data_IF_018596034067
#
_entry.id   IF_018596034067
#
_cell.length_a   1.000
_cell.length_b   1.000
_cell.length_c   1.000
_cell.angle_alpha   90.00
_cell.angle_beta   90.00
_cell.angle_gamma   90.00
#
_symmetry.space_group_name_H-M   'P 1'
#
loop_
_entity.id
_entity.type
_entity.pdbx_description
1 polymer ?
#
# COMPACT_ATOMS: atom_id res chain seq x y z
N UNK A 1 2.46 -22.70 6.67
CA UNK A 1 1.54 -21.55 6.73
C UNK A 1 1.87 -20.80 5.28
N UNK A 2 2.80 -21.00 4.60
CA UNK A 2 3.17 -20.25 3.11
C UNK A 2 2.50 -20.90 2.17
N UNK A 3 1.64 -21.78 2.95
CA UNK A 3 1.11 -22.50 2.10
C UNK A 3 -0.31 -22.67 2.00
N UNK A 4 -0.94 -21.91 3.11
CA UNK A 4 -2.17 -21.68 3.50
C UNK A 4 -2.65 -19.83 3.09
N UNK A 5 -2.09 -19.13 3.71
CA UNK A 5 -2.23 -18.01 3.56
C UNK A 5 -1.08 -17.18 3.14
N UNK A 6 -1.05 -16.97 1.82
CA UNK A 6 -0.05 -16.17 1.66
C UNK A 6 -0.05 -14.85 1.79
N UNK A 7 -1.00 -13.63 2.64
CA UNK A 7 -1.60 -12.68 2.83
C UNK A 7 -0.72 -12.49 4.73
N UNK A 8 -1.08 -13.75 5.18
CA UNK A 8 0.03 -13.78 6.19
C UNK A 8 1.19 -14.01 6.30
N UNK A 9 1.62 -15.05 5.58
CA UNK A 9 2.90 -15.44 5.24
C UNK A 9 3.60 -13.93 4.49
N UNK A 10 3.38 -13.20 3.91
CA UNK A 10 3.46 -12.13 3.57
C UNK A 10 4.14 -10.73 5.01
N UNK A 11 2.79 -10.78 5.87
CA UNK A 11 2.67 -10.34 6.50
C UNK A 11 3.83 -10.59 7.99
N UNK A 12 4.16 -11.98 8.35
CA UNK A 12 5.02 -12.69 8.95
C UNK A 12 6.46 -12.29 8.23
N UNK A 13 6.80 -12.44 7.00
CA UNK A 13 8.39 -12.26 6.52
C UNK A 13 8.44 -11.11 6.48
N UNK A 14 7.66 -9.52 6.66
CA UNK A 14 7.78 -8.76 6.33
C UNK A 14 8.73 -7.97 7.37
N UNK A 15 8.58 -8.53 8.84
CA UNK A 15 9.55 -8.15 9.72
C UNK A 15 10.76 -8.98 10.13
N UNK A 16 11.48 -10.01 8.65
CA UNK A 16 12.20 -10.68 8.71
C UNK A 16 13.77 -9.80 8.63
N UNK A 17 14.11 -8.22 8.40
CA UNK A 17 15.39 -7.68 9.24
C UNK A 17 15.19 -7.36 10.24
N UNK A 18 13.97 -7.08 11.14
CA UNK A 18 14.18 -7.13 12.66
C UNK A 18 14.84 -8.49 13.48
N UNK A 19 14.03 -9.74 12.62
CA UNK A 19 14.30 -10.78 13.21
C UNK A 19 16.09 -11.13 13.22
N UNK A 20 16.50 -10.79 11.77
CA UNK A 20 17.74 -10.99 11.86
C UNK A 20 18.71 -10.06 12.43
N UNK A 21 18.20 -9.24 12.81
CA UNK A 21 18.86 -8.16 13.92
C UNK A 21 19.04 -8.73 15.39
N UNK A 22 17.66 -8.77 16.06
CA UNK A 22 17.04 -8.82 17.20
C UNK A 22 16.25 -10.24 17.83
N UNK A 23 16.56 -11.04 16.67
CA UNK A 23 16.06 -12.55 16.95
C UNK A 23 14.80 -12.65 17.76
N UNK A 24 14.34 -13.05 18.52
CA UNK A 24 12.32 -13.15 19.70
C UNK A 24 12.17 -11.70 19.88
N UNK A 25 13.33 -11.08 20.22
CA UNK A 25 12.91 -9.82 20.40
C UNK A 25 12.48 -8.61 19.39
N UNK A 26 12.16 -9.40 18.43
CA UNK A 26 11.07 -8.70 17.33
C UNK A 26 9.82 -8.60 17.63
N UNK A 27 9.38 -9.72 18.53
CA UNK A 27 8.38 -9.74 18.58
C UNK A 27 7.87 -8.80 19.37
N UNK A 28 8.62 -7.88 20.17
CA UNK A 28 7.75 -6.71 20.99
C UNK A 28 7.46 -5.81 20.15
N UNK A 29 7.36 -5.28 19.10
CA UNK A 29 6.89 -4.82 17.79
C UNK A 29 5.40 -4.98 17.41
N UNK A 30 4.71 -6.09 17.14
CA UNK A 30 3.91 -6.93 17.69
C UNK A 30 3.08 -6.67 18.78
N UNK A 31 3.79 -6.95 19.64
CA UNK A 31 2.96 -6.77 21.32
C UNK A 31 2.25 -5.57 21.44
N UNK A 32 3.45 -4.35 21.17
CA UNK A 32 2.93 -2.79 20.83
C UNK A 32 1.58 -2.58 20.13
N UNK A 33 1.72 -3.87 18.63
CA UNK A 33 0.70 -3.45 17.74
C UNK A 33 -0.94 -3.75 18.75
N UNK A 34 -0.44 -5.08 19.48
CA UNK A 34 -2.00 -5.46 20.21
C UNK A 34 -1.78 -4.49 21.43
N UNK A 35 -1.41 -3.57 21.87
CA UNK A 35 -1.26 -2.79 23.38
C UNK A 35 -2.31 -1.64 22.66
N UNK A 36 -1.64 -0.62 21.65
CA UNK A 36 -1.84 0.17 21.48
C UNK A 36 -3.15 -0.19 19.87
N UNK A 37 -3.44 -1.31 19.78
CA UNK A 37 -4.97 -1.89 19.44
C UNK A 37 -5.99 -2.08 20.11
N UNK A 38 -5.44 -2.22 21.48
CA UNK A 38 -6.58 -2.25 22.64
C UNK A 38 -6.98 -1.04 22.98
N UNK A 39 -6.20 -0.48 23.04
CA UNK A 39 -6.49 1.48 23.07
C UNK A 39 -7.02 1.82 22.54
N UNK A 40 -6.88 1.91 21.21
CA UNK A 40 -7.82 2.18 19.80
C UNK A 40 -9.42 1.78 20.15
N UNK A 41 -9.68 0.31 20.76
CA UNK A 41 -10.35 -0.49 20.54
C UNK A 41 -11.48 0.49 22.02
N UNK A 42 -11.02 0.63 22.75
CA UNK A 42 -11.66 1.41 24.35
C UNK A 42 -11.76 3.09 23.57
N UNK A 43 -10.59 3.61 23.25
CA UNK A 43 -10.79 5.25 22.81
C UNK A 43 -11.97 4.89 21.72
N UNK A 44 -11.84 4.06 20.66
CA UNK A 44 -13.37 4.23 19.90
C UNK A 44 -14.76 3.46 20.38
N UNK A 45 -14.61 3.09 21.53
CA UNK A 45 -16.04 2.81 22.30
C UNK A 45 -16.20 1.05 22.10
N UNK A 46 -15.54 0.50 20.90
CA UNK A 46 -15.71 -1.12 20.84
C UNK A 46 -15.77 -0.78 18.97
N UNK A 47 -16.15 0.30 18.45
CA UNK A 47 -16.57 0.68 16.95
C UNK A 47 -15.42 0.21 16.48
N UNK A 48 -15.14 -0.32 15.14
CA UNK A 48 -13.64 -0.78 14.37
C UNK A 48 -13.28 0.45 13.34
N UNK A 49 -13.33 1.41 14.00
CA UNK A 49 -13.16 3.23 13.72
C UNK A 49 -11.29 3.43 14.53
N UNK A 50 -10.94 4.46 13.47
CA UNK A 50 -9.91 4.94 14.32
C UNK A 50 -10.51 5.68 15.70
N UNK A 51 -9.68 5.59 16.71
CA UNK A 51 -9.97 6.18 18.10
C UNK A 51 -8.94 7.36 17.82
N UNK A 52 -8.43 7.51 19.14
CA UNK A 52 -7.63 9.00 19.15
C UNK A 52 -7.22 9.01 18.02
N UNK A 53 -6.41 10.15 17.01
CA UNK A 53 -5.24 10.22 16.60
C UNK A 53 -3.86 9.98 16.69
N UNK A 54 -3.53 10.04 17.96
CA UNK A 54 -2.07 10.23 18.23
C UNK A 54 -1.86 8.39 18.63
N UNK A 55 -3.20 7.32 19.29
CA UNK A 55 -3.66 6.07 19.22
C UNK A 55 -3.04 5.18 17.24
N UNK A 56 -4.37 6.47 16.79
CA UNK A 56 -4.02 5.51 15.74
C UNK A 56 -2.74 6.12 14.81
N UNK A 57 -1.89 7.36 14.97
CA UNK A 57 -0.25 7.41 14.19
C UNK A 57 0.41 6.48 14.40
N UNK A 58 0.56 6.33 15.82
CA UNK A 58 1.60 4.91 16.55
C UNK A 58 1.33 3.88 15.86
N UNK A 59 -0.05 3.31 16.08
CA UNK A 59 -0.47 1.87 15.18
C UNK A 59 -0.16 1.85 13.61
N UNK A 60 -0.38 3.23 12.59
CA UNK A 60 0.33 3.34 11.12
C UNK A 60 2.15 3.14 10.93
N UNK A 61 2.23 3.70 12.41
CA UNK A 61 3.98 3.76 12.41
C UNK A 61 4.44 2.03 12.78
N UNK A 62 3.78 1.57 13.84
CA UNK A 62 4.04 0.65 14.05
C UNK A 62 3.67 -1.05 12.86
N UNK A 63 2.43 -0.44 11.94
CA UNK A 63 1.94 -0.93 11.08
C UNK A 63 3.33 -0.74 9.37
N UNK A 64 4.22 0.50 9.73
CA UNK A 64 5.02 0.83 8.86
C UNK A 64 6.28 -0.44 9.05
N UNK A 65 6.54 -0.13 9.86
CA UNK A 65 7.97 -0.23 10.84
C UNK A 65 7.82 -1.96 10.15
N UNK A 66 6.79 -2.92 10.84
CA UNK A 66 6.34 -4.25 10.77
C UNK A 66 4.79 -4.12 10.41
N UNK A 67 5.11 -5.40 9.09
CA UNK A 67 3.38 -5.49 8.89
C UNK A 67 3.15 -6.99 9.61
N UNK A 68 3.65 -7.73 10.62
CA UNK A 68 3.05 -8.47 11.83
C UNK A 68 2.26 -7.61 12.98
N UNK A 69 2.92 -6.38 13.00
CA UNK A 69 2.88 -5.82 14.09
C UNK A 69 1.22 -4.90 13.65
N UNK A 70 1.08 -4.41 12.30
CA UNK A 70 0.13 -4.02 11.85
C UNK A 70 -1.13 -4.60 11.61
N UNK A 71 -0.57 -6.02 11.08
CA UNK A 71 -2.01 -7.30 11.51
C UNK A 71 -1.93 -7.79 12.77
N UNK A 72 -1.55 -8.11 13.82
CA UNK A 72 -1.57 -7.96 14.77
C UNK A 72 -2.86 -6.84 15.69
N UNK A 73 -2.59 -5.69 15.31
CA UNK A 73 -3.54 -4.44 15.49
C UNK A 73 -4.74 -4.61 15.03
N UNK A 74 -4.62 -4.95 13.71
CA UNK A 74 -5.97 -4.81 13.09
C UNK A 74 -6.68 -6.13 13.50
N UNK A 75 -6.27 -7.00 13.82
CA UNK A 75 -6.73 -8.44 14.27
C UNK A 75 -7.33 -8.11 15.69
N UNK A 76 -6.48 -7.20 16.56
CA UNK A 76 -7.58 -6.95 18.07
C UNK A 76 -8.12 -5.91 17.57
N UNK A 77 -8.14 -5.29 16.61
CA UNK A 77 -9.56 -3.96 16.81
C UNK A 77 -10.54 -4.96 16.13
N UNK A 78 -10.58 -6.07 15.19
CA UNK A 78 -11.72 -7.16 14.75
C UNK A 78 -12.28 -7.85 15.81
N UNK A 79 -11.13 -8.24 16.87
CA UNK A 79 -11.74 -9.02 18.03
C UNK A 79 -12.27 -7.93 18.86
N UNK A 80 -11.54 -6.81 18.88
CA UNK A 80 -12.58 -5.71 20.14
C UNK A 80 -13.87 -5.55 19.65
N UNK A 81 -14.12 -5.00 17.95
CA UNK A 81 -15.14 -4.89 17.77
C UNK A 81 -16.49 -5.99 17.63
N UNK A 82 -15.71 -7.41 17.89
CA UNK A 82 -16.70 -8.47 18.13
C UNK A 82 -17.18 -8.75 19.11
N UNK A 83 -16.48 -8.72 20.36
CA UNK A 83 -16.71 -8.53 21.44
C UNK A 83 -17.48 -7.64 22.27
N UNK A 84 -17.73 -6.50 21.19
CA UNK A 84 -18.11 -5.39 21.88
C UNK A 84 -19.83 -5.18 21.17
N UNK A 85 -20.00 -6.18 20.35
CA UNK A 85 -21.57 -6.44 19.04
C UNK A 85 -21.23 -5.34 18.42
N UNK A 86 -20.23 -4.68 17.89
CA UNK A 86 -20.01 -3.38 16.49
C UNK A 86 -19.78 -4.29 15.31
N UNK A 87 -19.73 -5.37 14.79
CA UNK A 87 -19.16 -6.07 13.43
C UNK A 87 -20.41 -6.94 12.68
N UNK A 88 -21.85 -6.12 13.71
CA UNK A 88 -22.68 -7.30 12.74
C UNK A 88 -23.26 -6.75 11.31
N UNK A 89 -23.11 -4.96 11.17
CA UNK A 89 -23.16 -4.66 9.86
C UNK A 89 -22.56 -4.49 9.02
N UNK A 90 -22.76 -4.32 7.63
CA UNK A 90 -22.39 -3.60 6.10
C UNK A 90 -21.27 -2.80 6.37
N UNK A 91 -22.17 -1.66 7.25
CA UNK A 91 -21.27 -0.25 7.42
C UNK A 91 -20.08 -0.26 8.54
N UNK A 92 -19.98 -1.01 9.18
CA UNK A 92 -19.09 -1.62 10.21
C UNK A 92 -18.27 -2.52 9.37
N UNK A 93 -18.13 -3.30 8.30
CA UNK A 93 -17.10 -4.26 8.27
C UNK A 93 -16.40 -3.41 6.47
N UNK A 94 -17.05 -2.30 6.06
CA UNK A 94 -16.88 -1.03 5.55
C UNK A 94 -15.27 -0.61 6.35
N UNK A 95 -15.64 -0.04 7.38
CA UNK A 95 -15.31 0.91 8.42
C UNK A 95 -13.87 0.07 8.56
N UNK A 96 -14.08 -0.89 8.89
CA UNK A 96 -12.98 -1.78 9.30
C UNK A 96 -12.20 -2.04 8.34
N UNK A 97 -12.61 -2.65 7.18
CA UNK A 97 -11.85 -2.95 6.33
C UNK A 97 -10.82 -1.37 5.61
N UNK A 98 -11.20 -0.52 5.94
CA UNK A 98 -11.03 1.10 5.85
C UNK A 98 -9.86 0.96 6.64
N UNK A 99 -10.02 0.91 8.09
CA UNK A 99 -9.02 0.93 9.29
C UNK A 99 -8.06 -0.18 9.20
N UNK A 100 -8.27 -1.21 8.62
CA UNK A 100 -7.15 -2.48 8.25
C UNK A 100 -6.10 -2.48 6.92
N UNK A 101 -6.90 -1.48 6.21
CA UNK A 101 -6.11 -1.03 5.11
C UNK A 101 -5.40 0.28 5.55
N UNK A 102 -5.49 1.04 6.17
CA UNK A 102 -4.21 2.08 6.64
C UNK A 102 -3.56 1.43 7.42
N UNK A 103 -3.95 0.69 8.41
CA UNK A 103 -2.72 0.19 9.44
C UNK A 103 -1.62 -1.27 8.50
N UNK A 104 -1.96 -1.58 7.66
CA UNK A 104 -1.47 -2.65 7.06
C UNK A 104 -1.55 -2.42 5.55
N UNK A 105 -2.29 -2.13 5.07
CA UNK A 105 -2.41 -1.69 3.03
C UNK A 105 -1.17 -0.77 3.03
N UNK A 106 -1.06 -0.02 3.86
CA UNK A 106 0.07 1.06 3.24
C UNK A 106 1.15 0.70 2.87
N UNK A 107 1.88 -0.30 3.89
CA UNK A 107 2.83 -0.86 4.19
C UNK A 107 3.25 -1.66 2.75
N UNK A 108 2.44 -2.55 2.81
CA UNK A 108 2.44 -3.86 1.22
C UNK A 108 2.24 -2.63 0.37
N UNK A 109 1.32 -1.55 -0.25
CA UNK A 109 1.57 -1.23 -1.32
C UNK A 109 3.36 -0.40 -1.34
N UNK A 110 3.90 0.30 -0.72
CA UNK A 110 5.00 0.97 -0.24
C UNK A 110 6.36 -0.31 -1.27
N UNK A 111 6.18 -1.05 -0.41
CA UNK A 111 7.29 -2.32 -0.62
C UNK A 111 6.78 -3.12 -2.15
N UNK A 112 5.82 -3.02 -2.85
CA UNK A 112 5.61 -2.98 -4.13
C UNK A 112 6.02 -2.36 -5.15
N UNK A 113 5.78 -0.87 -4.75
CA UNK A 113 6.76 0.05 -5.45
C UNK A 113 8.33 -0.07 -5.16
N UNK A 114 8.99 0.15 -4.08
CA UNK A 114 10.46 0.19 -3.44
C UNK A 114 10.56 -1.56 -2.79
N UNK A 115 11.54 -2.45 -3.19
CA UNK A 115 11.93 -3.75 -2.57
C UNK A 115 12.53 -3.00 -1.51
N UNK A 116 12.33 -3.87 -0.33
CA UNK A 116 12.31 -3.94 1.51
C UNK A 116 13.97 -4.26 1.47
N UNK A 117 13.95 -5.12 0.71
CA UNK A 117 15.51 -6.31 0.92
C UNK A 117 16.34 -6.36 -0.36
N UNK A 118 17.52 -5.60 -0.67
CA UNK A 118 18.07 -5.84 -1.66
C UNK A 118 19.01 -7.22 -1.42
N UNK A 119 19.64 -7.53 -2.72
CA UNK A 119 20.59 -8.79 -2.89
C UNK A 119 21.79 -8.64 -2.57
N UNK A 120 22.23 -7.02 -3.08
CA UNK A 120 23.87 -6.33 -3.51
C UNK A 120 23.69 -5.34 -2.85
N UNK A 121 25.15 -4.90 -2.58
CA UNK A 121 25.65 -3.48 -2.35
C UNK A 121 27.39 -3.49 -2.67
N UNK A 122 27.81 -4.59 -3.38
CA UNK A 122 29.14 -4.51 -4.20
C UNK A 122 29.68 -2.98 -4.79
N UNK A 123 28.28 -2.52 -5.66
CA UNK A 123 28.50 -1.96 -6.85
C UNK A 123 27.75 -0.23 -6.42
N UNK A 124 28.56 0.29 -7.01
CA UNK A 124 27.96 1.95 -7.20
C UNK A 124 26.72 2.05 -7.21
N UNK A 125 26.35 1.54 -8.35
CA UNK A 125 24.68 1.34 -8.59
C UNK A 125 23.84 0.64 -7.62
N UNK A 126 24.08 -0.32 -6.90
CA UNK A 126 23.02 -1.25 -5.73
C UNK A 126 22.90 -0.02 -4.34
N UNK A 127 23.84 0.83 -4.27
CA UNK A 127 23.74 1.99 -3.27
C UNK A 127 23.04 3.10 -4.10
N UNK A 128 23.12 3.20 -5.32
CA UNK A 128 22.24 4.54 -5.68
C UNK A 128 21.27 4.11 -5.69
N UNK A 129 20.49 2.82 -5.88
CA UNK A 129 19.11 2.37 -6.06
C UNK A 129 18.78 1.92 -4.78
N UNK A 130 19.73 1.61 -3.71
CA UNK A 130 19.33 1.85 -1.91
C UNK A 130 19.24 3.04 -1.51
N UNK A 131 19.75 3.83 -2.16
CA UNK A 131 19.74 5.48 -1.67
C UNK A 131 18.08 5.76 -2.00
N UNK A 132 17.87 5.79 -3.32
CA UNK A 132 16.34 5.95 -3.77
C UNK A 132 15.23 5.31 -3.61
N UNK A 133 15.21 4.17 -2.94
CA UNK A 133 14.90 3.15 -1.85
C UNK A 133 14.08 4.12 -0.49
N UNK A 134 15.38 4.56 -0.22
CA UNK A 134 15.49 5.14 1.47
C UNK A 134 14.23 6.46 1.20
N UNK A 135 14.37 7.37 -0.35
CA UNK A 135 13.81 8.59 -0.44
C UNK A 135 12.47 8.34 -0.91
N UNK A 136 12.33 7.44 -2.07
CA UNK A 136 10.95 7.25 -2.59
C UNK A 136 9.88 6.69 -1.41
N UNK A 137 10.24 5.48 -1.09
CA UNK A 137 9.54 4.78 -0.32
C UNK A 137 8.69 5.11 0.52
N UNK A 138 9.76 6.48 1.46
CA UNK A 138 8.90 6.88 2.39
C UNK A 138 8.21 8.07 1.81
N UNK A 139 8.72 8.91 1.18
CA UNK A 139 7.67 9.85 0.51
C UNK A 139 6.59 9.20 0.01
N UNK A 140 6.62 8.52 -1.13
CA UNK A 140 5.05 8.11 -0.92
C UNK A 140 4.12 7.15 -0.36
N UNK A 141 5.10 6.36 0.66
CA UNK A 141 4.23 5.57 2.18
C UNK A 141 3.57 7.14 2.75
N UNK A 142 4.61 8.05 2.77
CA UNK A 142 3.57 9.03 3.26
C UNK A 142 2.65 10.34 3.05
N UNK A 143 2.72 10.16 1.27
CA UNK A 143 1.74 10.63 0.90
C UNK A 143 0.24 9.45 0.58
N UNK A 144 0.84 8.72 0.43
CA UNK A 144 -0.36 7.45 0.43
C UNK A 144 -1.64 7.48 1.73
N UNK A 145 -0.38 7.14 3.27
CA UNK A 145 -1.39 7.54 4.41
C UNK A 145 -2.09 9.12 3.82
N UNK A 146 -1.29 10.15 3.71
CA UNK A 146 -2.28 11.24 3.93
C UNK A 146 -3.06 11.14 2.85
N UNK A 147 -3.40 10.88 1.70
CA UNK A 147 -4.68 10.40 0.62
C UNK A 147 -5.61 9.56 1.19
N UNK A 148 -5.44 8.30 1.88
CA UNK A 148 -6.06 7.42 2.43
C UNK A 148 -7.03 7.48 3.61
N UNK A 149 -6.50 8.77 4.94
CA UNK A 149 -6.66 9.22 5.83
C UNK A 149 -7.83 10.25 4.90
N UNK A 150 -7.43 11.21 4.56
CA UNK A 150 -8.47 12.11 3.31
C UNK A 150 -9.61 11.45 2.85
N UNK A 151 -9.23 10.22 2.41
CA UNK A 151 -10.43 9.34 1.55
C UNK A 151 -11.31 9.05 2.42
N UNK A 152 -10.83 8.29 3.84
CA UNK A 152 -11.34 7.40 4.73
C UNK A 152 -12.66 8.37 5.19
N UNK A 153 -12.73 9.59 5.32
CA UNK A 153 -13.87 10.75 6.06
C UNK A 153 -14.96 11.01 5.20
N UNK A 154 -14.73 11.01 3.89
CA UNK A 154 -15.50 10.87 2.93
C UNK A 154 -16.60 9.33 2.45
N UNK A 155 -15.47 8.34 2.62
CA UNK A 155 -15.77 6.47 2.92
C UNK A 155 -16.84 6.40 4.11
N UNK A 156 -16.30 7.02 5.29
CA UNK A 156 -17.29 6.56 6.96
C UNK A 156 -18.64 7.45 7.04
N UNK A 157 -19.01 8.15 6.18
CA UNK A 157 -19.85 9.81 6.44
C UNK A 157 -19.39 9.83 7.84
N UNK A 158 -18.42 9.54 8.20
CA UNK A 158 -18.21 10.36 9.78
C UNK A 158 -17.24 11.34 10.10
N UNK A 159 -17.28 12.20 10.81
CA UNK A 159 -15.67 13.13 10.99
C UNK A 159 -15.01 11.92 11.98
N UNK A 160 -14.11 11.61 10.98
CA UNK A 160 -13.15 10.93 12.05
C UNK A 160 -11.83 11.93 12.51
N UNK A 161 -11.73 11.50 13.96
CA UNK A 161 -10.82 12.66 14.63
C UNK A 161 -9.16 12.27 14.01
N UNK A 162 -8.64 11.40 13.29
CA UNK A 162 -7.79 10.87 12.47
C UNK A 162 -7.82 12.29 10.83
N UNK A 163 -8.62 12.68 10.46
CA UNK A 163 -8.87 13.60 9.02
C UNK A 163 -8.19 14.94 9.68
N UNK A 164 -8.28 15.66 10.03
CA UNK A 164 -7.61 17.36 10.62
C UNK A 164 -6.10 16.65 10.60
N UNK A 165 -5.59 15.78 10.79
CA UNK A 165 -4.36 15.47 11.31
C UNK A 165 -3.85 14.17 10.37
N UNK A 166 -4.64 14.53 9.34
CA UNK A 166 -4.00 13.43 8.26
C UNK A 166 -2.63 13.42 7.61
N UNK A 167 -2.15 15.12 7.63
CA UNK A 167 -0.72 15.27 7.09
C UNK A 167 0.25 15.24 8.27
N UNK A 168 0.15 15.36 9.35
CA UNK A 168 0.89 15.11 10.93
C UNK A 168 1.48 13.37 10.79
N UNK A 169 0.39 12.68 10.99
CA UNK A 169 0.14 11.03 10.34
C UNK A 169 1.05 10.48 9.29
N UNK A 170 0.96 11.30 7.93
CA UNK A 170 0.88 10.99 7.32
C UNK A 170 2.86 11.48 6.98
N UNK A 171 3.22 12.33 7.68
CA UNK A 171 4.58 12.77 7.57
C UNK A 171 5.15 11.85 8.80
N UNK A 172 4.98 11.34 10.11
CA UNK A 172 4.91 10.63 11.05
C UNK A 172 5.29 8.97 10.44
N UNK A 173 4.43 8.55 9.50
CA UNK A 173 4.50 6.98 8.56
C UNK A 173 6.03 7.15 7.77
N UNK A 174 5.70 8.44 6.91
CA UNK A 174 6.86 8.62 6.03
C UNK A 174 7.91 8.32 6.63
N UNK A 175 8.48 9.38 7.98
CA UNK A 175 9.29 9.68 8.06
C UNK A 175 9.50 7.52 9.06
N UNK A 176 8.66 7.05 9.64
CA UNK A 176 8.44 5.58 10.07
C UNK A 176 9.28 4.64 8.79
N UNK A 177 8.32 4.72 7.30
CA UNK A 177 9.58 4.10 6.42
C UNK A 177 10.76 4.31 6.14
N UNK A 178 11.21 6.08 6.39
CA UNK A 178 12.14 5.85 6.30
C UNK A 178 13.41 5.73 7.00
N UNK A 179 12.92 5.31 8.08
CA UNK A 179 13.87 4.49 9.52
C UNK A 179 13.86 2.84 9.21
N UNK A 180 12.50 2.62 8.89
CA UNK A 180 12.92 1.08 8.19
C UNK A 180 13.24 0.70 6.92
N UNK A 181 13.73 1.66 6.10
CA UNK A 181 14.81 1.34 4.76
C UNK A 181 15.82 1.75 5.82
N UNK A 182 16.50 2.62 6.82
CA UNK A 182 17.44 2.41 7.20
C UNK A 182 18.10 1.34 7.33
N UNK A 183 17.10 1.33 9.01
CA UNK A 183 17.14 -0.43 9.54
C UNK A 183 17.72 -1.93 8.71
N UNK A 184 16.79 -1.85 7.41
CA UNK A 184 16.54 -2.69 6.89
C UNK A 184 18.15 -2.95 6.15
N UNK A 185 18.85 -1.76 5.97
CA UNK A 185 20.20 -1.38 5.28
C UNK A 185 20.94 -2.28 6.41
N UNK A 186 21.23 -1.67 7.36
CA UNK A 186 21.75 -1.87 8.53
C UNK A 186 21.98 -3.56 8.83
N UNK A 187 20.52 -4.23 8.59
CA UNK A 187 20.91 -5.74 8.51
C UNK A 187 21.23 -6.30 7.80
N UNK A 188 20.95 -5.56 6.30
CA UNK A 188 21.39 -5.98 5.08
C UNK A 188 23.17 -6.65 5.25
N UNK A 189 23.54 -5.20 5.97
CA UNK A 189 25.43 -4.86 5.45
C UNK A 189 25.91 -5.98 6.85
N UNK A 190 24.96 -5.54 8.05
CA UNK A 190 25.70 -6.16 9.21
C UNK A 190 25.14 -7.69 9.68
N UNK A 191 24.07 -8.30 8.90
CA UNK A 191 23.37 -9.38 9.32
C UNK A 191 23.55 -9.89 8.31
N UNK A 192 24.08 -10.22 6.93
CA UNK A 192 23.63 -11.28 5.77
C UNK A 192 23.00 -12.30 5.68
N UNK A 193 24.13 -12.92 6.44
CA UNK A 193 23.20 -14.68 6.88
C UNK A 193 22.53 -14.80 7.38
N UNK A 194 22.18 -14.11 8.81
CA UNK A 194 20.40 -14.28 9.53
C UNK A 194 19.51 -14.07 8.76
N UNK A 195 19.57 -12.65 7.91
CA UNK A 195 19.18 -12.51 6.93
C UNK A 195 18.45 -13.14 6.37
N UNK A 196 19.30 -13.96 5.12
CA UNK A 196 19.17 -15.41 4.41
C UNK A 196 18.56 -16.65 4.95
N UNK A 197 18.52 -16.54 6.20
CA UNK A 197 18.12 -18.06 6.95
C UNK A 197 16.54 -17.32 7.25
N UNK A 198 16.11 -16.30 7.55
CA UNK A 198 14.84 -15.55 8.00
C UNK A 198 13.93 -14.97 6.84
N UNK A 199 14.38 -14.76 6.20
CA UNK A 199 14.34 -14.83 4.89
C UNK A 199 13.63 -15.55 3.25
N UNK A 200 12.46 -16.01 3.25
CA UNK A 200 12.39 -16.97 2.18
C UNK A 200 13.47 -16.84 1.00
N UNK A 201 14.21 -17.30 0.69
CA UNK A 201 15.21 -17.51 -0.63
C UNK A 201 14.09 -17.69 -2.12
N UNK A 202 13.30 -18.57 -1.91
CA UNK A 202 12.15 -19.09 -2.70
C UNK A 202 10.87 -18.55 -2.08
N UNK A 203 9.62 -17.75 -2.76
CA UNK A 203 8.70 -17.82 -2.31
C UNK A 203 7.85 -19.90 -2.74
N UNK A 204 7.36 -20.59 -1.67
CA UNK A 204 7.18 -21.54 -2.19
C UNK A 204 6.20 -21.88 -2.95
N UNK A 205 6.57 -22.72 -4.22
CA UNK A 205 5.57 -22.91 -4.65
C UNK A 205 3.88 -23.30 -3.76
N UNK A 206 3.39 -21.99 -4.25
CA UNK A 206 1.62 -22.11 -3.64
C UNK A 206 0.89 -23.27 -4.15
N UNK A 207 0.57 -23.36 -3.35
CA UNK A 207 -1.29 -24.39 -3.92
C UNK A 207 -1.81 -23.31 -4.90
N UNK A 208 -2.79 -23.86 -5.69
CA UNK A 208 -3.72 -22.82 -7.10
C UNK A 208 -4.72 -22.48 -5.83
N UNK A 209 -5.01 -23.23 -5.15
CA UNK A 209 -6.30 -22.60 -4.21
C UNK A 209 -5.86 -21.83 -3.19
N UNK A 210 -4.74 -21.94 -2.88
CA UNK A 210 -4.10 -20.68 -1.70
C UNK A 210 -4.19 -19.56 -2.21
N UNK A 211 -3.71 -19.07 -3.90
CA UNK A 211 -3.59 -18.10 -4.70
C UNK A 211 -4.53 -17.90 -5.05
N UNK A 212 -5.78 -18.55 -5.42
CA UNK A 212 -7.11 -18.15 -5.56
C UNK A 212 -7.54 -17.62 -4.99
N UNK A 213 -7.94 -18.52 -3.28
CA UNK A 213 -8.66 -18.00 -2.30
C UNK A 213 -7.80 -16.40 -1.74
N UNK A 214 -6.54 -16.34 -2.00
CA UNK A 214 -5.97 -14.55 -1.73
C UNK A 214 -6.48 -13.81 -2.32
N UNK A 215 -6.44 -14.04 -3.92
CA UNK A 215 -7.06 -13.09 -4.62
C UNK A 215 -8.47 -12.56 -4.68
N UNK A 216 -9.45 -13.75 -4.10
CA UNK A 216 -10.92 -13.27 -3.69
C UNK A 216 -11.01 -12.81 -3.07
N UNK A 217 -9.96 -12.87 -1.80
CA UNK A 217 -10.30 -12.16 -0.17
C UNK A 217 -9.83 -10.71 -0.86
N UNK A 218 -8.62 -10.32 -1.05
CA UNK A 218 -8.44 -9.32 -1.62
C UNK A 218 -9.57 -8.59 -2.28
N UNK A 219 -10.64 -9.11 -3.56
CA UNK A 219 -11.27 -8.88 -4.07
C UNK A 219 -12.17 -8.15 -3.32
N UNK A 220 -12.77 -9.06 -2.49
CA UNK A 220 -14.12 -9.01 -1.37
C UNK A 220 -13.30 -7.69 -0.54
N UNK A 221 -12.07 -7.44 0.06
CA UNK A 221 -11.47 -6.63 0.66
C UNK A 221 -11.86 -5.32 0.45
N UNK A 222 -11.48 -5.23 -1.10
CA UNK A 222 -11.46 -4.05 -2.43
C UNK A 222 -13.07 -3.54 -2.35
N UNK A 223 -14.20 -4.38 -2.88
CA UNK A 223 -15.13 -4.55 -3.05
C UNK A 223 -15.58 -3.60 -1.69
N UNK A 224 -15.51 -3.78 -0.96
CA UNK A 224 -15.82 -3.38 0.39
C UNK A 224 -15.59 -1.80 0.58
N UNK A 225 -13.99 -1.58 0.44
CA UNK A 225 -13.71 -0.13 0.38
C UNK A 225 -14.46 0.77 -0.70
N UNK A 226 -14.77 -0.19 -2.15
CA UNK A 226 -15.11 0.64 -3.15
C UNK A 226 -16.91 0.95 -2.71
N UNK A 227 -17.48 -0.36 -2.12
CA UNK A 227 -19.04 0.12 -1.39
C UNK A 227 -18.46 1.21 -0.49
N UNK A 228 -17.46 1.45 0.46
CA UNK A 228 -17.74 2.79 1.11
C UNK A 228 -17.57 4.19 0.42
N UNK A 229 -17.07 4.09 -0.77
CA UNK A 229 -17.43 5.19 -1.60
C UNK A 229 -18.69 5.70 -2.45
N UNK A 230 -19.20 4.08 -2.77
CA UNK A 230 -19.95 4.55 -4.05
C UNK A 230 -21.32 4.05 -3.32
N UNK A 231 -21.64 3.10 -2.38
CA UNK A 231 -23.19 2.27 -1.82
C UNK A 231 -23.29 1.48 -2.47
N UNK A 232 -24.24 1.00 -2.64
CA UNK A 232 -25.11 -0.16 -3.48
C UNK A 232 -25.35 0.67 -5.38
N UNK A 233 -24.31 0.67 -5.72
CA UNK A 233 -24.61 0.55 -7.40
C UNK A 233 -24.18 -0.44 -8.37
N UNK A 234 -24.96 -0.17 -9.87
CA UNK A 234 -24.38 -0.86 -10.87
C UNK A 234 -22.78 -0.65 -10.97
N UNK A 235 -22.28 0.68 -11.10
CA UNK A 235 -21.07 0.95 -10.83
C UNK A 235 -20.07 0.24 -10.39
N UNK A 236 -20.57 0.01 -9.23
CA UNK A 236 -19.26 -0.74 -8.02
C UNK A 236 -19.37 -2.47 -8.93
N UNK A 237 -19.94 -2.81 -8.85
CA UNK A 237 -20.39 -3.96 -10.23
C UNK A 237 -18.80 -4.40 -11.37
N UNK A 238 -19.26 -2.95 -11.58
CA UNK A 238 -18.08 -2.49 -12.49
C UNK A 238 -16.97 -2.85 -12.46
N UNK A 239 -16.36 -1.90 -11.53
CA UNK A 239 -15.13 -1.91 -10.74
C UNK A 239 -14.69 -2.81 -10.29
N UNK A 240 -15.30 -3.67 -9.62
CA UNK A 240 -15.32 -5.19 -9.28
C UNK A 240 -14.60 -5.46 -10.48
N UNK A 241 -15.48 -5.58 -11.55
CA UNK A 241 -15.05 -6.28 -12.86
C UNK A 241 -13.85 -6.29 -13.47
N UNK A 242 -13.24 -4.94 -13.39
CA UNK A 242 -12.59 -4.16 -13.62
C UNK A 242 -11.27 -4.98 -12.98
N UNK A 243 -11.28 -5.06 -11.53
CA UNK A 243 -10.21 -4.97 -10.92
C UNK A 243 -10.39 -6.44 -10.93
N UNK A 244 -10.90 -7.27 -11.24
CA UNK A 244 -11.20 -9.26 -11.32
C UNK A 244 -9.76 -9.32 -12.87
N UNK A 245 -10.40 -8.62 -14.21
CA UNK A 245 -9.73 -8.41 -15.02
C UNK A 245 -8.23 -7.95 -15.01
N UNK A 246 -7.96 -7.07 -14.04
CA UNK A 246 -6.20 -6.54 -13.51
C UNK A 246 -5.52 -8.05 -13.17
N UNK A 247 -6.38 -8.88 -12.11
CA UNK A 247 -5.84 -9.66 -11.23
C UNK A 247 -5.88 -11.18 -12.12
N UNK A 248 -6.65 -11.27 -13.22
CA UNK A 248 -7.26 -12.69 -13.28
C UNK A 248 -6.44 -12.76 -15.51
N UNK A 249 -7.03 -11.50 -15.90
CA UNK A 249 -6.75 -11.37 -17.39
C UNK A 249 -5.14 -10.96 -17.87
N UNK A 250 -4.92 -9.74 -17.26
CA UNK A 250 -4.02 -8.94 -17.55
C UNK A 250 -2.33 -10.06 -17.19
N UNK A 251 -2.49 -10.39 -16.18
CA UNK A 251 -1.17 -11.74 -16.36
C UNK A 251 -1.00 -12.60 -17.19
N UNK A 252 -2.31 -13.08 -17.44
CA UNK A 252 -2.07 -13.90 -18.75
C UNK A 252 -1.81 -13.68 -20.48
N UNK A 253 -1.78 -12.32 -20.53
CA UNK A 253 -1.19 -11.60 -21.64
C UNK A 253 0.33 -11.52 -21.62
N UNK A 254 0.94 -12.24 -22.68
CA UNK A 254 2.59 -12.68 -22.94
C UNK A 254 2.71 -11.59 -24.35
N UNK A 255 3.82 -11.21 -24.71
CA UNK A 255 3.85 -10.74 -25.94
C UNK A 255 5.59 -9.78 -25.36
N UNK A 256 5.78 -9.04 -26.80
CA UNK A 256 7.31 -8.81 -26.37
C UNK A 256 6.88 -7.29 -27.02
N UNK A 257 6.72 -5.99 -26.18
CA UNK A 257 6.84 -4.63 -26.85
C UNK A 257 7.99 -4.34 -27.87
N UNK A 258 7.77 -3.29 -28.57
CA UNK A 258 9.17 -3.15 -29.39
C UNK A 258 10.14 -1.70 -28.30
N UNK A 259 11.30 -1.81 -28.41
CA UNK A 259 12.11 -1.28 -27.59
C UNK A 259 11.47 0.31 -27.25
N UNK A 260 11.14 0.91 -27.94
CA UNK A 260 10.44 2.38 -28.14
C UNK A 260 9.37 2.06 -27.55
N UNK A 261 8.19 1.42 -27.59
CA UNK A 261 6.91 1.29 -26.74
C UNK A 261 7.10 1.01 -25.62
N UNK A 262 8.09 -0.19 -25.16
CA UNK A 262 8.63 -0.79 -23.70
C UNK A 262 8.83 0.57 -22.94
N UNK A 263 10.01 1.77 -23.77
CA UNK A 263 10.70 2.65 -22.72
C UNK A 263 9.36 4.01 -22.07
N UNK A 264 8.79 3.94 -23.33
CA UNK A 264 7.67 4.51 -22.66
C UNK A 264 6.63 4.26 -21.87
N UNK A 265 6.73 2.87 -21.27
CA UNK A 265 5.82 2.60 -20.34
C UNK A 265 6.59 3.18 -18.88
N UNK A 266 5.44 3.67 -18.36
CA UNK A 266 5.91 4.18 -17.56
C UNK A 266 5.95 3.43 -16.06
N UNK A 267 7.41 3.27 -15.60
CA UNK A 267 7.62 2.02 -14.49
C UNK A 267 7.89 2.92 -13.17
N UNK A 268 7.86 2.00 -12.03
CA UNK A 268 8.25 2.38 -10.75
C UNK A 268 7.96 3.93 -10.39
N UNK A 269 8.58 4.76 -10.07
CA UNK A 269 8.05 6.20 -9.50
C UNK A 269 7.23 6.69 -10.84
N UNK A 270 8.07 6.53 -11.92
CA UNK A 270 6.86 7.32 -12.93
C UNK A 270 5.84 6.83 -13.20
N UNK A 271 5.59 5.48 -12.74
CA UNK A 271 4.32 5.31 -12.79
C UNK A 271 3.42 6.20 -12.30
N UNK A 272 3.97 6.51 -10.53
CA UNK A 272 3.31 6.92 -9.52
C UNK A 272 2.71 8.25 -10.12
N UNK A 273 4.05 9.27 -10.70
CA UNK A 273 3.86 10.25 -11.18
C UNK A 273 2.13 10.20 -12.68
N UNK A 274 2.46 9.46 -13.23
CA UNK A 274 1.48 9.54 -14.34
C UNK A 274 0.06 8.86 -13.57
N UNK A 275 0.39 8.12 -12.67
CA UNK A 275 -1.19 7.80 -12.05
C UNK A 275 -1.84 9.12 -11.49
N UNK A 276 -0.80 9.38 -10.80
CA UNK A 276 -1.35 10.65 -10.09
C UNK A 276 -1.91 11.72 -10.38
N UNK A 277 -1.10 11.87 -11.88
CA UNK A 277 -1.32 13.03 -12.86
C UNK A 277 -2.88 13.20 -13.51
N UNK A 278 -2.92 11.72 -13.94
CA UNK A 278 -4.38 11.44 -14.47
C UNK A 278 -5.33 11.31 -13.38
N UNK A 279 -4.98 10.59 -12.53
CA UNK A 279 -5.98 10.96 -11.08
C UNK A 279 -6.34 12.21 -10.83
N UNK A 280 -5.32 13.39 -10.96
CA UNK A 280 -5.30 14.88 -10.53
C UNK A 280 -6.60 15.52 -11.81
N UNK A 281 -6.33 15.47 -13.20
CA UNK A 281 -7.02 15.55 -13.25
C UNK A 281 -8.31 14.97 -14.15
N UNK A 282 -8.41 13.71 -14.12
CA UNK A 282 -9.57 13.02 -14.46
C UNK A 282 -10.48 13.74 -13.17
N UNK A 283 -9.66 13.79 -11.61
CA UNK A 283 -11.01 14.38 -10.95
C UNK A 283 -11.15 16.05 -10.93
N UNK A 284 -10.39 17.07 -11.45
CA UNK A 284 -10.97 18.42 -12.14
C UNK A 284 -11.69 17.99 -13.02
N UNK A 285 -11.43 17.46 -14.02
CA UNK A 285 -12.69 17.11 -15.62
C UNK A 285 -13.82 16.30 -14.91
N UNK A 286 -14.32 15.63 -14.04
CA UNK A 286 -15.19 14.79 -13.60
C UNK A 286 -16.07 16.29 -12.75
N UNK A 287 -15.12 17.10 -11.93
CA UNK A 287 -15.80 17.91 -11.16
C UNK A 287 -16.29 19.61 -12.34
N UNK A 288 -16.28 19.18 -13.87
CA UNK A 288 -16.48 20.10 -14.71
C UNK A 288 -17.77 19.86 -15.38
N UNK A 289 -17.53 18.36 -15.57
CA UNK A 289 -18.73 17.28 -16.14
C UNK A 289 -20.14 17.23 -15.70
N UNK A 290 -19.71 17.16 -13.66
CA UNK A 290 -20.88 16.53 -13.21
C UNK A 290 -21.14 17.55 -12.16
N UNK A 291 -22.34 17.92 -11.57
CA UNK A 291 -22.13 18.59 -10.42
C UNK A 291 -22.55 17.71 -9.64
N UNK A 292 -23.33 16.46 -9.61
CA UNK A 292 -23.61 15.47 -8.76
C UNK A 292 -22.26 14.75 -8.24
N UNK A 293 -22.18 14.60 -6.74
CA UNK A 293 -20.95 14.22 -5.69
C UNK A 293 -20.86 12.55 -6.18
N UNK A 294 -21.66 11.90 -6.35
CA UNK A 294 -21.86 10.89 -6.89
C UNK A 294 -20.79 10.36 -7.71
N UNK A 295 -21.26 11.14 -9.23
CA UNK A 295 -20.83 10.80 -10.49
C UNK A 295 -19.32 11.61 -10.47
N UNK A 296 -18.96 12.52 -9.95
CA UNK A 296 -17.78 13.22 -9.23
C UNK A 296 -16.46 12.19 -9.03
N UNK A 297 -17.02 10.91 -7.97
CA UNK A 297 -16.53 9.79 -7.49
C UNK A 297 -16.23 8.97 -8.41
N UNK A 298 -17.58 8.55 -8.54
CA UNK A 298 -17.79 7.60 -9.81
C UNK A 298 -17.22 7.32 -10.79
N UNK A 299 -17.14 8.20 -11.60
CA UNK A 299 -17.03 8.60 -13.20
C UNK A 299 -14.90 8.72 -12.59
N UNK A 300 -14.23 9.23 -11.76
CA UNK A 300 -13.15 9.52 -11.42
C UNK A 300 -12.64 7.98 -11.08
N UNK A 301 -13.49 7.50 -10.15
CA UNK A 301 -12.68 5.54 -9.61
C UNK A 301 -13.07 4.67 -11.09
N UNK A 302 -14.20 4.82 -12.00
CA UNK A 302 -13.96 4.34 -13.35
C UNK A 302 -12.87 4.35 -14.10
N UNK A 303 -12.44 6.08 -14.19
CA UNK A 303 -11.73 6.32 -15.21
C UNK A 303 -10.16 6.14 -14.66
N UNK A 304 -9.77 5.98 -13.38
CA UNK A 304 -8.82 5.17 -13.16
C UNK A 304 -8.46 3.42 -13.38
N UNK A 305 -9.59 2.76 -13.00
CA UNK A 305 -9.93 1.37 -13.20
C UNK A 305 -9.59 0.88 -14.66
N UNK A 306 -10.14 1.90 -15.68
CA UNK A 306 -9.93 1.44 -16.97
C UNK A 306 -8.33 1.62 -17.61
N UNK A 307 -7.97 2.76 -16.95
CA UNK A 307 -6.70 3.27 -16.77
C UNK A 307 -5.86 1.94 -16.42
N UNK A 308 -5.70 1.82 -15.20
CA UNK A 308 -5.46 0.90 -14.54
C UNK A 308 -5.38 -0.91 -15.33
N UNK A 309 -6.79 -1.06 -16.01
CA UNK A 309 -6.47 -2.46 -16.64
C UNK A 309 -5.29 -1.90 -18.00
N UNK A 310 -5.42 -1.52 -18.05
CA UNK A 310 -4.55 -1.12 -19.58
C UNK A 310 -3.32 -0.95 -19.42
N UNK A 311 -3.13 -0.14 -17.93
CA UNK A 311 -1.32 -0.56 -17.93
C UNK A 311 -1.00 -1.60 -16.91
N UNK A 312 -2.09 -2.45 -16.52
CA UNK A 312 -1.69 -3.82 -16.27
C UNK A 312 -1.66 -4.77 -17.28
N UNK A 313 -2.21 -4.44 -18.10
CA UNK A 313 -2.10 -5.45 -19.65
C UNK A 313 -1.04 -4.91 -20.36
N UNK A 314 -0.44 -3.40 -20.63
CA UNK A 314 0.69 -3.55 -21.32
C UNK A 314 1.94 -3.59 -20.12
N UNK A 315 1.70 -3.58 -18.98
CA UNK A 315 3.34 -3.80 -18.23
C UNK A 315 3.31 -5.44 -17.97
N UNK A 316 2.08 -5.71 -18.32
CA UNK A 316 2.68 -7.75 -18.21
C UNK A 316 3.69 -8.01 -19.37
N UNK A 317 3.48 -7.08 -20.92
CA UNK A 317 4.80 -7.25 -21.84
C UNK A 317 6.18 -7.19 -21.24
N UNK A 318 7.44 -7.93 -22.23
CA UNK A 318 8.26 -7.88 -21.67
C UNK A 318 8.88 -6.98 -23.01
N UNK A 319 10.19 -6.59 -22.73
CA UNK A 319 10.91 -5.54 -22.78
C UNK A 319 12.46 -5.53 -23.01
N UNK A 320 13.04 -4.86 -23.46
CA UNK A 320 14.52 -3.64 -23.24
C UNK A 320 14.82 -2.30 -22.47
N UNK A 321 14.46 -2.29 -20.91
CA UNK A 321 14.76 -0.84 -20.22
C UNK A 321 15.66 -0.26 -20.92
N UNK A 322 15.57 1.03 -20.04
CA UNK A 322 17.17 1.88 -20.62
C UNK A 322 17.85 1.73 -20.01
N UNK A 323 19.47 2.32 -20.99
CA UNK A 323 20.63 1.56 -19.98
C UNK A 323 20.87 2.27 -18.78
N UNK A 324 21.84 1.88 -18.44
CA UNK A 324 22.07 2.72 -17.03
C UNK A 324 23.09 3.87 -16.98
N UNK A 325 22.85 5.00 -17.18
CA UNK A 325 23.58 6.10 -17.46
C UNK A 325 23.35 6.88 -16.17
N UNK A 326 24.33 8.06 -16.40
CA UNK A 326 24.32 9.17 -15.39
C UNK A 326 22.97 9.95 -15.91
N UNK A 327 23.22 10.27 -16.97
CA UNK A 327 21.69 10.71 -17.59
C UNK A 327 20.13 9.96 -16.97
N UNK A 328 20.30 8.82 -16.97
CA UNK A 328 18.91 8.27 -16.71
C UNK A 328 18.65 8.50 -14.96
N UNK A 329 19.68 8.34 -14.61
CA UNK A 329 20.33 8.34 -13.00
C UNK A 329 19.90 9.81 -12.73
N UNK A 330 20.19 10.92 -13.27
CA UNK A 330 19.57 12.45 -13.31
C UNK A 330 17.88 12.77 -13.84
N UNK A 331 17.49 12.11 -14.81
CA UNK A 331 16.65 12.05 -14.81
C UNK A 331 15.32 11.58 -14.38
N UNK A 332 15.63 10.16 -13.03
CA UNK A 332 15.30 9.94 -12.24
C UNK A 332 15.10 10.66 -11.35
N UNK A 333 16.51 11.13 -11.09
CA UNK A 333 16.02 12.52 -10.21
C UNK A 333 14.91 13.34 -10.03
N UNK A 334 14.68 14.19 -11.27
CA UNK A 334 13.39 14.96 -11.59
C UNK A 334 12.24 13.99 -11.75
N UNK A 335 12.50 13.04 -11.82
CA UNK A 335 11.01 12.49 -11.77
C UNK A 335 10.93 12.11 -10.42
N UNK A 336 11.56 11.94 -9.42
CA UNK A 336 11.00 11.93 -7.96
C UNK A 336 10.66 13.36 -8.04
N UNK A 337 11.68 14.44 -7.87
CA UNK A 337 11.17 15.62 -7.41
C UNK A 337 10.46 16.18 -7.76
N UNK A 338 9.64 16.00 -8.99
CA UNK A 338 8.45 16.51 -9.51
C UNK A 338 7.17 15.35 -9.51
N UNK A 339 7.51 14.16 -8.81
CA UNK A 339 6.55 13.12 -8.16
C UNK A 339 6.33 14.05 -6.89
N UNK A 340 7.03 14.25 -6.09
CA UNK A 340 6.49 14.53 -4.69
C UNK A 340 6.19 16.09 -4.56
N UNK A 341 6.21 17.15 -5.71
CA UNK A 341 5.70 18.49 -5.92
C UNK A 341 4.22 18.29 -6.67
N UNK A 342 4.07 16.65 -7.36
CA UNK A 342 2.46 16.40 -7.52
C UNK A 342 1.90 15.63 -6.46
N UNK A 343 2.34 15.38 -6.03
CA UNK A 343 1.70 14.41 -4.88
C UNK A 343 1.45 15.81 -3.27
N UNK A 344 2.40 16.61 -3.57
CA UNK A 344 2.02 17.81 -2.48
C UNK A 344 1.45 18.80 -2.90
N UNK A 345 0.19 18.27 -4.50
CA UNK A 345 -0.50 19.76 -4.59
C UNK A 345 0.07 20.80 -4.96
N UNK A 346 1.54 20.99 -6.01
CA UNK A 346 2.25 22.35 -5.69
C UNK A 346 2.60 22.97 -7.20
N UNK A 347 1.85 21.10 -8.07
CA UNK A 347 2.35 21.58 -9.83
C UNK A 347 1.07 21.34 -10.67
N UNK A 348 0.39 20.82 -10.10
CA UNK A 348 -1.32 20.52 -11.03
C UNK A 348 -2.02 20.30 -9.69
#
# INVERSE_FOLDING_TARGET
MGTVSPMMASAISDGSYLRAMFGSLSAVLPLFGVLFGIFNVVESHGYPVPGNYVTFAVLMVLGALDGWSGLAATATILVGAIVSGHIFSLSMAVSFSLTAALLFGTAIIVKGVRPLIRDSFDSFQDRWKRAGDMVVGPLFGGFLATQLIGASASAAGLDLPITRHALFIGVVVGLALFARYAISTVAIIHFPRRLSMVSPTHKPSQATWASTSSQILRQVFTALLLHAFLGWSWVLLVLIGLQMAQGFVAPKISGQLPKVLYRLVPRGVANILVMATIGTLGGRLMGQITTDGFWQVAGLLLLLGVVGLLYAMVSALEGEDFPVTWTTRVAGVVVVLITALQLTGRLI
#
